data_IF_986033348446
#
_entry.id   IF_986033348446
#
_cell.length_a   1.000
_cell.length_b   1.000
_cell.length_c   1.000
_cell.angle_alpha   90.00
_cell.angle_beta   90.00
_cell.angle_gamma   90.00
#
_symmetry.space_group_name_H-M   'P 1'
#
loop_
_entity.id
_entity.type
_entity.pdbx_description
1 polymer ?
#
# COMPACT_ATOMS: atom_id res chain seq x y z
N UNK A 1 12.94 8.58 14.01
CA UNK A 1 12.14 8.84 15.32
C UNK A 1 11.58 10.02 14.45
N UNK A 2 10.02 10.62 15.08
CA UNK A 2 9.90 11.71 15.16
C UNK A 2 9.58 11.99 16.36
N UNK A 3 9.73 12.73 17.39
CA UNK A 3 9.75 13.06 18.60
C UNK A 3 8.67 14.07 18.35
N UNK A 4 7.92 14.07 19.64
CA UNK A 4 6.83 15.07 19.81
C UNK A 4 6.22 15.33 19.07
N UNK A 5 5.51 16.85 17.84
CA UNK A 5 4.07 16.91 17.58
C UNK A 5 5.29 17.63 16.15
N UNK A 6 6.31 18.16 16.26
CA UNK A 6 7.03 19.03 14.77
C UNK A 6 7.11 18.41 13.97
N UNK A 7 7.93 17.35 13.99
CA UNK A 7 7.69 16.26 13.10
C UNK A 7 7.30 15.97 12.01
N UNK A 8 7.89 16.41 10.79
CA UNK A 8 7.05 15.77 9.58
C UNK A 8 6.83 14.67 9.37
N UNK A 9 5.59 13.68 9.60
CA UNK A 9 5.09 12.57 9.61
C UNK A 9 4.93 11.96 8.16
N UNK A 10 4.70 12.97 7.24
CA UNK A 10 5.17 12.50 5.78
C UNK A 10 6.47 12.16 5.28
N UNK A 11 7.51 13.68 5.67
CA UNK A 11 8.87 12.74 5.53
C UNK A 11 9.29 11.49 6.29
N UNK A 12 9.37 10.82 7.64
CA UNK A 12 9.48 10.28 8.40
C UNK A 12 9.29 8.92 8.13
N UNK A 13 8.04 8.86 7.46
CA UNK A 13 7.49 7.33 7.02
C UNK A 13 7.38 7.71 5.81
N UNK A 14 7.73 8.22 4.80
CA UNK A 14 8.48 8.51 3.68
C UNK A 14 9.93 7.61 3.47
N UNK A 15 10.64 8.26 4.49
CA UNK A 15 12.02 7.85 4.55
C UNK A 15 12.07 6.31 4.68
N UNK A 16 11.47 6.00 6.14
CA UNK A 16 11.35 4.64 6.51
C UNK A 16 11.04 3.69 5.26
N UNK A 17 10.09 4.11 4.38
CA UNK A 17 9.54 3.40 3.56
C UNK A 17 10.44 3.15 1.95
N UNK A 18 11.31 4.68 1.76
CA UNK A 18 12.32 4.28 0.91
C UNK A 18 13.47 3.37 1.14
N UNK A 19 14.00 3.34 2.42
CA UNK A 19 15.10 2.32 3.20
C UNK A 19 14.88 1.03 3.54
N UNK A 20 13.35 0.69 3.22
CA UNK A 20 12.48 -0.50 3.59
C UNK A 20 12.92 -0.61 5.38
N UNK A 21 12.86 0.14 6.24
CA UNK A 21 12.84 0.36 7.28
C UNK A 21 11.75 0.70 8.21
N UNK A 22 12.12 0.99 9.62
CA UNK A 22 10.81 1.00 10.42
C UNK A 22 10.66 2.50 11.06
N UNK A 23 9.71 3.21 11.52
CA UNK A 23 9.30 4.99 11.91
C UNK A 23 8.95 4.32 13.15
N UNK A 24 9.40 5.58 14.25
CA UNK A 24 8.41 5.57 15.85
C UNK A 24 8.35 7.19 15.36
N UNK A 25 6.97 6.80 16.45
CA UNK A 25 6.81 8.64 16.51
C UNK A 25 6.54 8.51 18.17
N UNK A 26 7.26 9.24 18.61
CA UNK A 26 6.99 9.86 20.23
C UNK A 26 6.49 10.66 20.96
N UNK A 27 5.21 10.31 21.40
CA UNK A 27 4.24 11.66 21.66
C UNK A 27 5.48 12.29 22.97
N UNK A 28 4.69 13.63 22.93
CA UNK A 28 5.59 14.80 23.81
C UNK A 28 4.94 14.06 25.17
N UNK A 29 6.25 14.28 26.65
CA UNK A 29 6.03 13.20 28.15
C UNK A 29 6.06 12.01 28.24
N UNK A 30 5.96 11.40 26.77
CA UNK A 30 6.51 10.30 27.00
C UNK A 30 8.20 9.57 27.07
N UNK A 31 8.46 8.44 27.77
CA UNK A 31 9.95 7.96 27.99
C UNK A 31 10.72 7.31 26.88
N UNK A 32 11.49 8.79 26.47
CA UNK A 32 12.61 8.36 25.02
C UNK A 32 13.22 7.08 24.79
N UNK A 33 13.53 7.07 25.85
CA UNK A 33 15.25 5.75 26.53
C UNK A 33 14.18 4.29 25.61
N UNK A 34 12.41 4.17 26.40
CA UNK A 34 12.08 3.27 26.28
C UNK A 34 11.74 2.58 24.50
N UNK A 35 11.35 3.77 24.07
CA UNK A 35 11.13 3.47 22.68
C UNK A 35 12.83 3.44 21.41
N UNK A 36 13.44 3.87 22.19
CA UNK A 36 14.79 4.03 21.75
C UNK A 36 15.53 2.43 21.63
N UNK A 37 15.09 1.94 22.78
CA UNK A 37 15.75 0.93 23.71
C UNK A 37 14.64 -0.42 22.87
N UNK A 38 13.40 -0.42 22.59
CA UNK A 38 12.44 -1.30 21.65
C UNK A 38 13.12 -0.92 19.91
N UNK A 39 13.06 0.10 19.98
CA UNK A 39 13.59 0.06 18.30
C UNK A 39 15.01 -0.70 18.44
N UNK A 40 16.01 -0.23 19.14
CA UNK A 40 17.47 -0.66 19.06
C UNK A 40 17.33 -2.58 19.04
N UNK A 41 16.49 -2.69 20.23
CA UNK A 41 16.61 -4.50 20.05
C UNK A 41 15.67 -4.67 18.95
N UNK A 42 15.49 -4.49 18.30
CA UNK A 42 14.69 -4.93 16.98
C UNK A 42 15.53 -4.74 16.08
N UNK A 43 16.30 -3.71 16.00
CA UNK A 43 17.47 -3.64 14.51
C UNK A 43 18.80 -4.42 14.76
N UNK A 44 18.71 -4.99 16.17
CA UNK A 44 19.69 -5.97 16.60
C UNK A 44 18.96 -7.43 16.32
N UNK A 45 18.07 -7.11 16.12
CA UNK A 45 17.32 -8.93 15.89
C UNK A 45 18.02 -9.30 14.41
N UNK A 46 18.21 -10.90 14.22
CA UNK A 46 18.59 -11.37 13.07
C UNK A 46 17.65 -11.41 12.11
N UNK A 47 18.02 -11.11 10.64
CA UNK A 47 16.98 -10.48 9.45
C UNK A 47 17.70 -11.80 7.89
N UNK A 48 16.65 -12.00 7.69
CA UNK A 48 17.14 -12.06 6.30
C UNK A 48 16.21 -11.09 4.97
N UNK A 49 17.42 -11.08 4.47
CA UNK A 49 17.22 -9.46 3.38
C UNK A 49 17.35 -10.55 2.24
N UNK A 50 17.16 -9.60 0.47
CA UNK A 50 17.31 -9.71 -0.22
C UNK A 50 16.50 -11.26 -0.45
N UNK A 51 14.93 -11.49 -0.06
CA UNK A 51 13.78 -11.73 -0.35
C UNK A 51 13.35 -11.86 -1.40
N UNK A 52 13.21 -13.28 -2.29
CA UNK A 52 12.36 -12.72 -3.68
C UNK A 52 11.03 -13.84 -3.15
N UNK A 53 10.23 -13.38 -4.01
CA UNK A 53 8.58 -14.74 -3.90
C UNK A 53 8.54 -15.17 -5.37
N UNK A 54 8.38 -16.38 -5.64
CA UNK A 54 8.27 -17.04 -6.71
C UNK A 54 6.94 -17.37 -6.82
N UNK A 55 5.84 -16.91 -7.59
CA UNK A 55 4.44 -17.89 -7.55
C UNK A 55 4.80 -18.61 -8.83
N UNK A 56 4.79 -20.04 -8.29
CA UNK A 56 4.65 -20.76 -9.43
C UNK A 56 2.72 -21.08 -9.65
N UNK A 57 2.48 -20.59 -10.22
CA UNK A 57 1.04 -20.31 -11.12
C UNK A 57 1.16 -20.70 -12.15
N UNK A 58 -0.22 -21.30 -12.70
CA UNK A 58 -0.10 -21.22 -14.75
C UNK A 58 -1.26 -20.58 -15.17
N UNK A 59 -1.05 -18.53 -13.69
CA UNK A 59 -1.54 -17.37 -15.04
C UNK A 59 -0.25 -16.60 -14.61
N UNK A 60 -0.31 -15.13 -15.02
CA UNK A 60 0.37 -14.64 -14.98
C UNK A 60 -0.35 -13.48 -12.92
N UNK A 61 0.59 -13.23 -12.50
CA UNK A 61 0.18 -12.77 -11.19
C UNK A 61 0.76 -11.13 -10.89
N UNK A 62 0.01 -10.27 -10.73
CA UNK A 62 0.46 -9.04 -10.18
C UNK A 62 0.26 -9.24 -8.21
N UNK A 63 1.28 -9.06 -7.96
CA UNK A 63 2.03 -9.36 -6.60
C UNK A 63 2.26 -8.05 -5.66
N UNK A 64 1.97 -7.69 -4.29
CA UNK A 64 2.20 -6.61 -3.56
C UNK A 64 3.02 -7.21 -2.22
N UNK A 65 4.09 -6.95 -2.20
CA UNK A 65 4.86 -5.76 -2.39
C UNK A 65 5.78 -6.23 -3.92
N UNK A 66 6.11 -5.56 -4.42
CA UNK A 66 6.89 -5.81 -5.80
C UNK A 66 8.30 -5.94 -4.98
N UNK A 67 8.86 -5.11 -4.40
CA UNK A 67 10.25 -5.67 -3.75
C UNK A 67 10.23 -6.18 -2.26
N UNK A 68 10.36 -7.34 -2.25
CA UNK A 68 10.25 -7.54 -0.43
C UNK A 68 11.02 -7.09 0.40
N UNK A 69 10.21 -6.18 1.58
CA UNK A 69 11.46 -5.84 2.39
C UNK A 69 12.11 -7.09 3.35
N UNK A 70 13.25 -7.00 4.01
CA UNK A 70 13.63 -7.77 4.80
C UNK A 70 12.82 -8.10 6.04
N UNK A 71 13.06 -9.22 6.42
CA UNK A 71 12.34 -9.98 7.37
C UNK A 71 13.34 -10.20 8.50
N UNK A 72 12.93 -9.60 10.14
CA UNK A 72 13.44 -9.69 11.07
C UNK A 72 12.72 -10.96 11.93
N UNK A 73 13.38 -11.74 12.47
CA UNK A 73 13.10 -12.82 13.65
C UNK A 73 11.72 -11.88 14.30
N UNK A 74 10.97 -13.01 14.37
CA UNK A 74 9.55 -13.02 15.36
C UNK A 74 8.36 -11.27 14.75
N UNK A 75 9.17 -11.34 13.32
CA UNK A 75 8.10 -10.63 12.52
C UNK A 75 7.44 -11.18 11.30
N UNK A 76 6.23 -10.34 10.57
CA UNK A 76 5.23 -10.99 9.92
C UNK A 76 5.49 -11.05 8.37
N UNK A 77 6.01 -11.41 7.61
CA UNK A 77 6.02 -10.78 5.98
C UNK A 77 4.45 -11.17 5.59
N UNK A 78 3.55 -10.03 4.89
CA UNK A 78 2.40 -10.52 4.38
C UNK A 78 3.18 -10.30 2.61
N UNK A 79 2.68 -10.97 1.84
CA UNK A 79 2.57 -10.63 0.56
C UNK A 79 0.99 -11.30 0.22
N UNK A 80 0.64 -10.16 -0.50
CA UNK A 80 -0.57 -10.42 -1.77
C UNK A 80 -0.37 -10.63 -3.45
N UNK A 81 -1.13 -11.73 -4.09
CA UNK A 81 -0.92 -11.77 -5.48
C UNK A 81 -2.46 -12.07 -6.01
N UNK A 82 -2.67 -11.39 -6.85
CA UNK A 82 -3.98 -11.19 -7.53
C UNK A 82 -3.39 -11.69 -9.20
N UNK A 83 -4.37 -12.85 -9.40
CA UNK A 83 -4.45 -13.31 -10.80
C UNK A 83 -5.14 -12.38 -12.38
N UNK A 84 -4.11 -12.15 -13.15
CA UNK A 84 -4.83 -11.54 -13.66
C UNK A 84 -6.30 -11.77 -14.22
N UNK A 85 -5.65 -13.20 -14.72
CA UNK A 85 -7.10 -14.69 -15.50
C UNK A 85 -8.44 -14.26 -14.03
N UNK A 86 -9.53 -13.75 -14.32
CA UNK A 86 -10.41 -14.07 -13.61
C UNK A 86 -11.14 -15.68 -13.61
N UNK A 87 -10.84 -16.53 -14.63
CA UNK A 87 -10.97 -17.82 -14.80
C UNK A 87 -10.57 -18.60 -14.13
N UNK A 88 -9.00 -17.87 -13.75
CA UNK A 88 -8.44 -19.32 -13.20
C UNK A 88 -8.50 -19.60 -11.78
N UNK A 89 -8.60 -21.36 -11.42
CA UNK A 89 -9.85 -21.68 -10.62
C UNK A 89 -7.29 -22.46 -9.77
N UNK A 90 -7.07 -21.80 -8.47
CA UNK A 90 -6.19 -22.50 -7.63
C UNK A 90 -6.14 -23.60 -7.95
N UNK A 91 -5.18 -24.67 -8.14
CA UNK A 91 -5.20 -26.30 -7.58
C UNK A 91 -3.70 -26.75 -6.87
N UNK A 92 -4.02 -27.84 -6.60
CA UNK A 92 -3.06 -28.63 -5.55
C UNK A 92 -1.50 -28.22 -6.22
N UNK A 93 -1.24 -27.93 -7.49
CA UNK A 93 -0.08 -27.64 -7.85
C UNK A 93 0.52 -26.36 -7.59
N UNK A 94 -0.62 -25.10 -7.53
CA UNK A 94 0.06 -24.29 -7.20
C UNK A 94 0.81 -23.90 -6.05
N UNK A 95 1.58 -23.63 -5.87
CA UNK A 95 3.15 -23.36 -5.06
C UNK A 95 3.71 -21.95 -4.63
N UNK A 96 4.08 -21.89 -3.58
CA UNK A 96 4.62 -20.30 -3.54
C UNK A 96 6.08 -20.37 -2.99
N UNK A 97 7.26 -19.97 -3.59
CA UNK A 97 8.50 -20.12 -3.18
C UNK A 97 8.91 -19.16 -2.23
N UNK A 98 9.76 -18.89 -1.59
CA UNK A 98 10.68 -18.20 -0.79
C UNK A 98 12.18 -17.95 -1.10
N UNK A 99 12.69 -17.06 -1.62
CA UNK A 99 13.94 -16.75 -2.32
C UNK A 99 14.72 -16.33 -1.31
N UNK A 100 16.36 -16.92 -1.32
CA UNK A 100 16.89 -15.05 -1.53
C UNK A 100 18.07 -15.39 -2.13
N UNK A 101 19.24 -15.04 -2.53
CA UNK A 101 20.40 -14.48 -3.89
C UNK A 101 20.52 -16.24 -3.96
N UNK A 102 20.74 -16.70 -2.94
CA UNK A 102 21.95 -18.47 -3.28
C UNK A 102 21.18 -19.07 -2.58
N UNK A 103 19.35 -19.22 -2.03
CA UNK A 103 18.96 -20.46 -1.91
C UNK A 103 17.50 -20.33 -1.25
N UNK A 104 16.88 -21.72 -1.35
CA UNK A 104 15.46 -21.97 -1.53
C UNK A 104 15.50 -21.52 0.05
N UNK A 105 14.60 -21.13 0.46
CA UNK A 105 14.10 -20.76 2.39
C UNK A 105 13.36 -21.93 2.50
N UNK A 106 11.67 -21.62 1.55
CA UNK A 106 11.20 -23.14 1.36
C UNK A 106 10.13 -22.95 0.63
N UNK A 107 9.43 -23.88 0.23
CA UNK A 107 8.09 -23.66 -0.18
C UNK A 107 6.69 -24.10 0.18
N UNK A 108 5.46 -23.53 0.01
CA UNK A 108 4.25 -23.44 0.15
C UNK A 108 3.53 -23.72 -0.45
N UNK A 109 2.76 -24.98 -0.52
CA UNK A 109 2.07 -25.74 -1.47
C UNK A 109 0.72 -25.50 -1.07
N UNK A 110 -0.58 -25.25 -1.97
CA UNK A 110 -2.36 -25.02 -1.41
C UNK A 110 -2.51 -26.29 -0.85
N UNK A 111 -2.22 -26.93 -0.51
CA UNK A 111 -2.94 -27.94 0.20
C UNK A 111 -4.45 -28.21 0.26
N UNK A 112 -5.03 -26.71 1.01
CA UNK A 112 -6.23 -26.26 0.41
C UNK A 112 -6.73 -25.28 0.06
N UNK A 113 -7.75 -25.17 -0.64
CA UNK A 113 -8.13 -24.11 -1.03
C UNK A 113 -9.35 -24.02 0.18
N UNK A 114 -9.35 -22.76 1.07
CA UNK A 114 -10.18 -22.60 1.90
C UNK A 114 -11.69 -22.09 0.90
N UNK A 115 -12.46 -22.76 1.86
CA UNK A 115 -14.07 -21.59 0.97
C UNK A 115 -14.09 -20.18 1.07
N UNK A 116 -13.15 -19.34 0.67
CA UNK A 116 -13.14 -18.03 1.00
C UNK A 116 -14.88 -17.16 1.10
N UNK A 117 -15.17 -16.98 2.55
CA UNK A 117 -16.22 -16.31 2.58
C UNK A 117 -16.31 -15.10 0.91
N UNK A 118 -17.71 -15.37 0.20
CA UNK A 118 -17.91 -14.55 -1.23
C UNK A 118 -17.64 -13.39 -0.84
N UNK A 119 -17.39 -12.37 0.18
CA UNK A 119 -17.51 -11.06 0.42
C UNK A 119 -15.86 -10.50 0.06
N UNK A 120 -15.44 -11.16 -0.78
CA UNK A 120 -13.72 -10.55 -1.41
C UNK A 120 -13.04 -10.28 -0.69
N UNK A 121 -12.95 -9.89 0.18
CA UNK A 121 -11.52 -9.43 1.87
C UNK A 121 -10.68 -9.29 1.19
N UNK A 122 -10.15 -10.82 0.89
CA UNK A 122 -8.51 -11.18 0.46
C UNK A 122 -8.25 -10.12 -0.93
N UNK A 123 -9.15 -10.21 -1.83
CA UNK A 123 -8.98 -9.22 -2.92
C UNK A 123 -9.09 -7.93 -2.79
N UNK A 124 -9.72 -7.46 -1.69
CA UNK A 124 -9.88 -5.99 -1.07
C UNK A 124 -8.45 -5.66 -1.13
N UNK A 125 -8.11 -6.46 0.33
CA UNK A 125 -6.67 -6.43 0.90
C UNK A 125 -5.30 -6.28 -0.17
N UNK A 126 -5.64 -7.32 -0.86
CA UNK A 126 -4.52 -6.99 -2.25
C UNK A 126 -4.72 -6.16 -3.16
N UNK A 127 -5.78 -5.54 -3.69
CA UNK A 127 -6.21 -4.30 -4.00
C UNK A 127 -5.83 -3.16 -3.36
N UNK A 128 -6.23 -2.67 -1.92
CA UNK A 128 -5.91 -2.02 -1.07
C UNK A 128 -4.11 -1.63 -1.21
N UNK A 129 -2.93 -3.14 -0.76
CA UNK A 129 -1.53 -3.41 -1.00
C UNK A 129 -1.06 -2.88 -2.35
N UNK A 130 -1.49 -3.08 -3.28
CA UNK A 130 -1.31 -2.98 -4.78
C UNK A 130 -1.53 -1.01 -4.60
N UNK A 131 -2.76 -0.69 -4.79
CA UNK A 131 -2.81 1.32 -4.27
C UNK A 131 -1.80 1.83 -3.86
N UNK A 132 -1.67 1.02 -2.46
CA UNK A 132 -0.31 1.72 -1.59
C UNK A 132 0.62 2.19 -2.38
N UNK A 133 1.26 0.38 -2.98
CA UNK A 133 2.19 0.85 -3.54
C UNK A 133 2.77 1.35 -4.38
N UNK A 134 1.15 1.72 -5.86
CA UNK A 134 1.41 2.68 -6.56
C UNK A 134 1.58 3.86 -6.20
N UNK A 135 1.26 3.97 -5.36
CA UNK A 135 1.08 5.66 -4.38
C UNK A 135 2.74 6.38 -4.01
N UNK A 136 3.25 4.95 -3.39
CA UNK A 136 3.88 4.93 -2.98
C UNK A 136 5.50 4.54 -3.72
N UNK A 137 5.20 3.92 -5.18
CA UNK A 137 6.01 3.63 -5.64
C UNK A 137 7.35 4.13 -5.97
N UNK A 138 8.40 3.95 -4.94
CA UNK A 138 9.49 3.60 -4.64
C UNK A 138 10.20 4.56 -6.68
N UNK A 139 10.48 5.98 -6.62
CA UNK A 139 11.13 6.42 -7.82
C UNK A 139 11.86 5.35 -8.13
N UNK A 140 11.88 5.06 -9.65
CA UNK A 140 12.40 3.39 -10.15
C UNK A 140 14.02 4.23 -9.88
N UNK A 141 14.73 2.79 -9.69
CA UNK A 141 15.78 3.32 -8.89
C UNK A 141 17.41 3.02 -9.77
N UNK A 142 16.32 3.43 -10.97
CA UNK A 142 17.32 3.49 -12.34
C UNK A 142 17.60 5.01 -12.60
N UNK A 143 17.31 5.77 -11.56
CA UNK A 143 17.71 7.43 -12.42
C UNK A 143 18.01 7.83 -11.38
N UNK A 144 19.52 8.26 -11.06
CA UNK A 144 20.04 9.82 -10.45
C UNK A 144 19.19 10.56 -10.38
N UNK A 145 18.00 10.90 -9.33
CA UNK A 145 17.53 12.16 -9.70
C UNK A 145 18.00 12.75 -8.64
N UNK A 146 18.77 13.97 -9.14
CA UNK A 146 18.75 15.03 -8.35
C UNK A 146 17.58 15.57 -7.83
N UNK A 147 17.78 15.60 -6.37
CA UNK A 147 16.33 16.30 -5.50
C UNK A 147 16.53 17.51 -5.29
N UNK A 148 16.59 18.58 -6.19
CA UNK A 148 15.65 20.15 -6.05
C UNK A 148 14.87 19.85 -5.13
N UNK A 149 14.91 20.32 -4.09
CA UNK A 149 14.08 21.12 -3.02
C UNK A 149 12.97 22.17 -3.56
N UNK A 150 12.08 22.42 -2.76
CA UNK A 150 10.84 23.38 -3.30
C UNK A 150 11.48 24.77 -3.67
N UNK A 151 12.18 25.33 -4.00
CA UNK A 151 13.06 26.31 -4.48
C UNK A 151 13.61 26.60 -5.80
N UNK A 152 13.77 25.42 -6.75
CA UNK A 152 14.06 25.60 -8.36
C UNK A 152 12.73 25.70 -9.36
N UNK A 153 12.10 25.85 -9.27
CA UNK A 153 11.06 26.44 -10.45
C UNK A 153 11.39 27.28 -10.85
N UNK A 154 12.13 28.29 -10.57
CA UNK A 154 12.82 29.39 -11.17
C UNK A 154 13.73 29.49 -12.46
N UNK A 155 14.02 28.49 -12.08
CA UNK A 155 15.82 28.12 -12.71
C UNK A 155 15.47 26.75 -13.90
N UNK A 156 14.62 26.12 -14.22
CA UNK A 156 14.71 25.13 -15.16
C UNK A 156 14.70 25.18 -16.56
N UNK A 157 14.85 26.34 -17.07
CA UNK A 157 14.77 26.58 -18.55
C UNK A 157 15.53 26.13 -19.28
N UNK A 158 16.81 26.12 -18.91
CA UNK A 158 18.04 25.34 -19.31
C UNK A 158 18.61 24.09 -19.66
N UNK A 159 17.98 22.83 -19.10
CA UNK A 159 18.53 21.53 -18.96
C UNK A 159 17.22 20.78 -19.12
N UNK A 160 18.03 19.43 -19.69
CA UNK A 160 16.65 18.45 -20.55
C UNK A 160 17.04 17.31 -19.13
N UNK A 161 15.82 17.69 -17.28
CA UNK A 161 15.88 16.57 -17.19
C UNK A 161 14.92 14.80 -17.60
N UNK A 162 14.99 13.99 -17.62
CA UNK A 162 14.38 12.49 -17.28
C UNK A 162 13.49 13.33 -16.31
N UNK A 163 12.07 14.03 -16.20
CA UNK A 163 11.13 13.98 -15.72
C UNK A 163 10.53 12.60 -15.91
N UNK A 164 9.63 11.90 -14.81
CA UNK A 164 8.59 10.92 -15.22
C UNK A 164 7.81 11.50 -16.14
N UNK A 165 8.18 11.41 -17.70
CA UNK A 165 6.57 11.99 -18.94
C UNK A 165 5.71 12.05 -17.73
N UNK A 166 4.83 12.96 -18.67
CA UNK A 166 3.39 13.78 -18.23
C UNK A 166 2.75 12.48 -18.17
N UNK A 167 2.90 11.39 -18.89
CA UNK A 167 2.49 10.23 -19.56
C UNK A 167 2.70 8.64 -18.41
N UNK A 168 3.40 9.17 -17.37
CA UNK A 168 3.62 7.80 -16.32
C UNK A 168 2.72 7.97 -15.26
N UNK A 169 2.93 9.25 -15.01
CA UNK A 169 1.86 9.64 -13.80
C UNK A 169 0.18 9.65 -14.21
N UNK A 170 -0.19 10.07 -15.19
CA UNK A 170 -1.74 9.74 -15.92
C UNK A 170 -1.48 8.08 -15.58
N UNK A 171 -0.69 6.92 -16.22
CA UNK A 171 -1.02 5.39 -16.47
C UNK A 171 -1.18 5.46 -15.11
N UNK A 172 -0.45 5.89 -13.93
CA UNK A 172 -0.30 4.96 -12.69
C UNK A 172 -1.74 5.75 -11.83
N UNK A 173 -1.97 6.84 -12.34
CA UNK A 173 -3.62 7.47 -11.64
C UNK A 173 -4.53 6.54 -12.41
N UNK A 174 -4.71 6.14 -13.92
CA UNK A 174 -5.20 4.77 -14.38
C UNK A 174 -5.72 3.92 -13.63
N UNK A 175 -4.58 3.11 -13.14
CA UNK A 175 -4.91 2.26 -12.55
C UNK A 175 -4.88 2.12 -11.63
N UNK A 176 -4.61 3.18 -10.48
CA UNK A 176 -5.04 3.30 -9.15
C UNK A 176 -6.67 3.40 -9.20
N UNK A 177 -7.15 3.89 -10.25
CA UNK A 177 -8.81 4.35 -10.40
C UNK A 177 -9.33 2.91 -10.78
N UNK A 178 -8.47 2.68 -11.46
CA UNK A 178 -9.54 1.11 -12.37
C UNK A 178 -9.05 -0.55 -11.05
N UNK A 179 -8.02 -0.40 -10.00
CA UNK A 179 -8.51 -1.06 -8.69
C UNK A 179 -9.37 -0.43 -7.90
N UNK A 180 -9.47 0.61 -7.39
CA UNK A 180 -10.73 0.96 -6.87
C UNK A 180 -11.87 0.98 -7.21
N UNK A 181 -12.03 0.76 -8.82
CA UNK A 181 -13.82 0.72 -9.18
C UNK A 181 -13.49 -0.72 -9.23
N UNK A 182 -12.96 -1.38 -9.49
CA UNK A 182 -13.26 -3.67 -9.81
C UNK A 182 -13.36 -3.83 -8.55
N UNK A 183 -12.70 -3.39 -7.33
CA UNK A 183 -12.54 -4.08 -5.82
C UNK A 183 -13.58 -3.03 -4.86
N UNK A 184 -13.71 -2.36 -5.52
CA UNK A 184 -14.93 -1.12 -4.80
C UNK A 184 -13.78 -0.93 -3.15
N UNK A 185 -13.14 -0.14 -3.15
CA UNK A 185 -12.45 0.39 -2.31
C UNK A 185 -11.86 2.02 -2.65
N UNK A 186 -11.92 2.57 -1.34
CA UNK A 186 -11.35 4.24 -1.55
C UNK A 186 -9.82 4.26 -1.95
N UNK A 187 -9.74 5.45 -2.41
CA UNK A 187 -8.62 5.77 -3.39
C UNK A 187 -8.53 7.17 -3.38
N UNK A 188 -7.21 7.87 -3.39
CA UNK A 188 -6.86 9.26 -3.56
C UNK A 188 -7.91 10.17 -4.78
N UNK A 189 -8.33 9.02 -5.69
CA UNK A 189 -8.23 9.37 -6.90
C UNK A 189 -9.95 8.82 -6.64
N UNK A 190 -10.76 8.26 -6.04
CA UNK A 190 -12.16 8.22 -5.76
C UNK A 190 -12.81 8.37 -4.61
N UNK A 191 -13.97 9.04 -4.93
CA UNK A 191 -15.06 9.03 -3.52
C UNK A 191 -16.42 7.90 -3.78
N UNK A 192 -16.71 7.86 -2.31
CA UNK A 192 -18.15 6.96 -2.38
C UNK A 192 -18.94 8.21 -2.40
N UNK A 193 -20.10 8.55 -3.15
CA UNK A 193 -21.35 9.02 -2.96
C UNK A 193 -22.78 8.69 -3.13
N UNK A 194 -23.08 9.09 -1.38
CA UNK A 194 -24.24 8.80 -1.45
C UNK A 194 -25.40 9.96 -2.48
N UNK A 195 -25.92 8.99 -2.68
CA UNK A 195 -27.37 9.91 -3.92
C UNK A 195 -28.70 9.16 -2.85
N UNK A 196 -28.99 9.82 -2.24
CA UNK A 196 -30.37 10.36 -2.16
C UNK A 196 -31.84 10.50 -3.10
N UNK A 197 -32.47 9.09 -3.43
CA UNK A 197 -33.36 9.12 -4.39
C UNK A 197 -35.23 9.50 -3.90
N UNK A 198 -35.13 10.88 -3.84
CA UNK A 198 -36.45 10.78 -3.62
C UNK A 198 -37.39 10.38 -4.18
N UNK A 199 -38.71 10.03 -3.83
CA UNK A 199 -39.54 9.16 -4.99
C UNK A 199 -40.42 9.93 -5.52
N UNK A 200 -40.73 11.85 -4.20
CA UNK A 200 -41.70 12.40 -4.45
C UNK A 200 -40.53 13.80 -5.71
N UNK A 201 -40.58 14.01 -6.96
CA UNK A 201 -40.03 14.72 -8.05
C UNK A 201 -40.65 15.73 -7.86
N UNK A 202 -41.40 16.21 -6.77
CA UNK A 202 -42.21 17.93 -6.61
C UNK A 202 -41.72 18.63 -5.78
N UNK A 203 -40.81 19.27 -5.95
CA UNK A 203 -40.21 20.17 -5.13
C UNK A 203 -41.25 21.45 -4.64
N UNK A 204 -42.91 21.06 -5.01
CA UNK A 204 -43.94 21.79 -4.94
C UNK A 204 -44.59 22.00 -3.71
N UNK A 205 -43.98 21.09 -2.85
CA UNK A 205 -44.76 21.07 -1.42
C UNK A 205 -43.58 21.28 -0.17
N UNK A 206 -43.58 21.76 0.52
CA UNK A 206 -41.88 22.04 1.58
C UNK A 206 -42.69 21.61 2.80
N UNK A 207 -42.51 20.23 2.98
CA UNK A 207 -42.87 19.60 4.20
C UNK A 207 -42.09 19.33 5.61
N UNK A 208 -42.48 20.45 6.42
CA UNK A 208 -41.59 20.41 7.82
C UNK A 208 -42.03 18.63 8.12
N UNK A 209 -40.01 18.21 8.32
CA UNK A 209 -40.88 16.91 9.16
C UNK A 209 -39.28 17.25 9.86
N UNK A 210 -39.93 16.41 11.66
CA UNK A 210 -39.08 16.69 12.70
C UNK A 210 -38.23 15.11 12.37
N UNK A 211 -36.56 15.89 12.55
CA UNK A 211 -35.62 14.69 12.77
C UNK A 211 -35.66 14.57 13.58
N UNK A 212 -35.69 13.32 14.67
CA UNK A 212 -34.95 12.93 16.30
C UNK A 212 -33.73 13.10 15.76
N UNK A 213 -33.42 13.94 16.37
CA UNK A 213 -31.87 14.45 16.76
C UNK A 213 -31.11 13.17 17.98
N UNK A 214 -30.55 12.39 17.40
CA UNK A 214 -29.76 11.13 18.35
C UNK A 214 -29.09 11.80 19.50
N UNK A 215 -29.69 12.39 20.84
CA UNK A 215 -29.09 13.25 22.14
C UNK A 215 -28.30 11.17 22.77
N UNK A 216 -26.50 11.33 22.15
CA UNK A 216 -25.71 10.67 23.00
C UNK A 216 -25.54 10.60 24.22
N UNK A 217 -26.24 9.30 25.24
CA UNK A 217 -26.38 9.57 26.70
C UNK A 217 -25.13 9.31 27.19
#
# INVERSE_FOLDING_TARGET
FGLGHSPSRSLVKGLARATNGRFVFIPPNTSVDVHVGEQLQKALQSCITNIKVKWNLATDVTSAPTKMPPVYANDRLIAYALANDPTFVFNHNSSVELHTDENRLGEAKIDCIPQVSNNGTIARLAAKALILELQHSKLPSSIEQNHSGSLQSRFQHNQPSPTPTVDEKETTKKRIIELSLKYQILSPHTAFIGVEKRVNASNADMVLREVPIQISA
#
